data_IF_139565429523
#
_entry.id   IF_139565429523
#
_cell.length_a   1.000
_cell.length_b   1.000
_cell.length_c   1.000
_cell.angle_alpha   90.00
_cell.angle_beta   90.00
_cell.angle_gamma   90.00
#
_symmetry.space_group_name_H-M   'P 1'
#
loop_
_entity.id
_entity.type
_entity.pdbx_description
1 polymer ?
#
# COMPACT_ATOMS: atom_id res chain seq x y z
N UNK A 1 20.58 39.72 -24.29
CA UNK A 1 19.74 38.45 -24.07
C UNK A 1 20.22 37.73 -23.70
N UNK A 2 21.90 37.41 -23.15
CA UNK A 2 22.50 36.09 -23.40
C UNK A 2 22.69 35.86 -21.49
N UNK A 3 22.08 36.74 -20.37
CA UNK A 3 22.66 36.36 -19.21
C UNK A 3 21.48 36.06 -18.55
N UNK A 4 20.49 36.62 -18.74
CA UNK A 4 19.28 36.05 -18.20
C UNK A 4 19.06 34.51 -18.44
N UNK A 5 18.75 34.12 -19.58
CA UNK A 5 18.55 32.56 -20.25
C UNK A 5 20.05 31.72 -18.93
N UNK A 6 20.91 32.24 -19.19
CA UNK A 6 22.27 31.47 -17.63
C UNK A 6 21.60 31.39 -16.39
N UNK A 7 21.17 32.51 -15.62
CA UNK A 7 20.56 32.50 -14.55
C UNK A 7 19.41 31.48 -14.23
N UNK A 8 18.56 31.57 -15.47
CA UNK A 8 16.97 30.85 -15.45
C UNK A 8 17.55 29.52 -15.44
N UNK A 9 17.98 29.17 -16.51
CA UNK A 9 18.90 27.55 -16.64
C UNK A 9 19.11 27.30 -15.29
N UNK A 10 20.23 27.62 -14.33
CA UNK A 10 20.74 27.80 -12.93
C UNK A 10 20.12 27.21 -12.08
N UNK A 11 18.45 28.37 -12.14
CA UNK A 11 17.43 28.00 -10.93
C UNK A 11 16.92 27.24 -11.54
N UNK A 12 16.14 27.15 -12.49
CA UNK A 12 15.56 25.71 -13.03
C UNK A 12 16.21 24.57 -12.16
N UNK A 13 17.74 24.29 -12.61
CA UNK A 13 18.35 22.87 -12.33
C UNK A 13 18.02 22.65 -10.45
N UNK A 14 18.87 24.02 -10.19
CA UNK A 14 18.47 23.94 -8.65
C UNK A 14 16.81 23.44 -8.24
N UNK A 15 15.95 24.02 -8.94
CA UNK A 15 14.53 24.03 -8.46
C UNK A 15 14.08 22.34 -8.30
N UNK A 16 14.71 21.79 -10.02
CA UNK A 16 14.82 20.69 -10.03
C UNK A 16 15.23 19.34 -9.46
N UNK A 17 16.48 19.80 -9.13
CA UNK A 17 17.60 18.95 -7.71
C UNK A 17 16.79 19.27 -6.13
N UNK A 18 16.29 19.93 -5.61
CA UNK A 18 15.15 20.13 -4.63
C UNK A 18 13.94 19.65 -4.51
N UNK A 19 13.49 19.30 -5.90
CA UNK A 19 12.51 18.74 -6.05
C UNK A 19 12.61 16.79 -6.09
N UNK A 20 13.65 17.14 -6.64
CA UNK A 20 14.01 15.34 -7.03
C UNK A 20 14.45 14.76 -5.72
N UNK A 21 15.51 15.82 -4.34
CA UNK A 21 15.37 15.31 -2.96
C UNK A 21 14.06 15.34 -2.37
N UNK A 22 13.01 16.29 -2.55
CA UNK A 22 11.82 16.07 -1.80
C UNK A 22 10.74 15.14 -2.04
N UNK A 23 10.98 14.57 -3.17
CA UNK A 23 10.19 13.11 -3.70
C UNK A 23 10.71 12.43 -3.31
N UNK A 24 12.11 12.08 -3.55
CA UNK A 24 13.32 10.85 -2.83
C UNK A 24 12.57 10.41 -1.20
N UNK A 25 12.67 11.59 -0.45
CA UNK A 25 12.28 11.28 0.64
C UNK A 25 10.57 11.14 1.02
N UNK A 26 10.13 11.97 0.19
CA UNK A 26 8.66 11.21 0.51
C UNK A 26 8.36 9.48 -0.37
N UNK A 27 9.09 9.28 -1.19
CA UNK A 27 9.11 7.93 -1.78
C UNK A 27 9.74 7.11 -0.42
N UNK A 28 10.51 7.51 0.17
CA UNK A 28 11.74 6.58 1.81
C UNK A 28 10.59 6.38 2.29
N UNK A 29 9.58 7.47 3.58
CA UNK A 29 8.26 7.34 3.88
C UNK A 29 7.17 6.91 3.76
N UNK A 30 6.61 6.55 2.15
CA UNK A 30 6.22 5.67 1.75
C UNK A 30 6.49 4.14 1.49
N UNK A 31 7.60 4.40 1.67
CA UNK A 31 7.67 2.47 1.52
C UNK A 31 8.04 1.87 3.04
N UNK A 32 8.26 2.69 3.91
CA UNK A 32 8.32 2.47 5.01
C UNK A 32 7.39 2.58 5.55
N UNK A 33 6.15 3.01 5.39
CA UNK A 33 5.10 2.86 5.64
C UNK A 33 3.62 1.78 5.09
N UNK A 34 4.65 1.42 4.21
CA UNK A 34 3.71 0.56 3.42
C UNK A 34 4.92 -0.96 3.84
N UNK A 35 5.85 -1.18 4.72
CA UNK A 35 6.63 -2.50 4.70
C UNK A 35 5.95 -2.54 6.24
N UNK A 36 5.98 -1.23 7.02
CA UNK A 36 5.06 -1.70 7.98
C UNK A 36 3.62 -2.00 7.92
N UNK A 37 2.80 -1.62 6.67
CA UNK A 37 0.99 -2.01 6.58
C UNK A 37 1.41 -3.61 6.31
N UNK A 38 2.30 -3.85 5.25
CA UNK A 38 2.84 -5.50 5.03
C UNK A 38 3.21 -6.68 6.30
N UNK A 39 4.02 -6.15 7.35
CA UNK A 39 4.35 -6.94 8.88
C UNK A 39 3.00 -6.75 8.75
N UNK A 40 2.37 -5.81 9.08
CA UNK A 40 0.74 -5.79 10.43
C UNK A 40 0.10 -6.99 9.38
N UNK A 41 -0.04 -6.83 7.65
CA UNK A 41 -0.73 -7.52 7.50
C UNK A 41 -0.81 -8.56 7.43
N UNK A 42 0.74 -9.76 7.77
CA UNK A 42 1.30 -11.16 7.73
C UNK A 42 0.88 -11.56 9.05
N UNK A 43 0.56 -10.93 9.95
CA UNK A 43 0.33 -11.29 11.15
C UNK A 43 -1.29 -11.76 11.48
N UNK A 44 -2.44 -11.07 10.14
CA UNK A 44 -3.61 -11.66 9.66
C UNK A 44 -4.00 -12.27 9.12
N UNK A 45 -3.13 -12.85 7.62
CA UNK A 45 -3.63 -13.06 6.45
C UNK A 45 -4.20 -14.55 6.89
N UNK A 46 -3.81 -15.59 7.25
CA UNK A 46 -4.40 -16.86 7.70
C UNK A 46 -6.02 -16.43 8.51
N UNK A 47 -6.01 -15.49 9.19
CA UNK A 47 -6.72 -15.43 10.63
C UNK A 47 -8.42 -16.00 9.61
N UNK A 48 -8.68 -14.89 9.06
CA UNK A 48 -9.77 -15.42 8.11
C UNK A 48 -10.25 -16.57 7.66
N UNK A 49 -9.18 -17.73 6.88
CA UNK A 49 -9.40 -18.78 6.97
C UNK A 49 -9.42 -20.20 8.01
N UNK A 50 -8.69 -19.42 8.84
CA UNK A 50 -8.20 -20.25 10.25
C UNK A 50 -9.85 -20.48 10.73
N UNK A 51 -10.33 -18.81 11.12
CA UNK A 51 -11.77 -18.57 11.53
C UNK A 51 -12.53 -19.45 10.40
N UNK A 52 -12.91 -19.45 9.68
CA UNK A 52 -13.51 -20.32 8.42
C UNK A 52 -14.00 -21.77 8.84
N UNK A 53 -12.70 -22.20 9.08
CA UNK A 53 -12.31 -23.77 8.93
C UNK A 53 -12.55 -23.90 10.87
N UNK A 54 -12.22 -23.31 11.56
CA UNK A 54 -13.17 -23.37 12.99
C UNK A 54 -14.12 -23.14 13.16
N UNK A 55 -15.40 -22.20 12.39
CA UNK A 55 -16.51 -22.10 12.43
C UNK A 55 -17.23 -23.50 12.01
N UNK A 56 -16.85 -24.30 10.44
CA UNK A 56 -16.87 -25.29 9.74
C UNK A 56 -17.12 -26.48 10.90
N UNK A 57 -15.58 -26.55 11.40
CA UNK A 57 -15.69 -27.67 13.17
C UNK A 57 -16.85 -27.67 13.94
N UNK A 58 -17.68 -26.44 14.30
CA UNK A 58 -18.47 -26.41 15.25
C UNK A 58 -20.22 -26.33 15.04
N UNK A 59 -20.21 -25.74 13.59
CA UNK A 59 -21.53 -25.80 13.11
C UNK A 59 -22.92 -26.99 12.89
N UNK A 60 -21.89 -27.98 13.35
CA UNK A 60 -22.92 -29.17 13.53
C UNK A 60 -22.92 -29.08 15.36
N UNK A 61 -22.91 -28.64 15.77
CA UNK A 61 -23.20 -28.79 17.20
C UNK A 61 -23.89 -27.39 17.94
N UNK A 62 -24.23 -26.20 16.95
CA UNK A 62 -25.20 -25.21 17.40
C UNK A 62 -26.02 -24.83 16.99
N UNK A 63 -26.81 -24.37 17.67
CA UNK A 63 -27.95 -23.96 17.08
C UNK A 63 -28.45 -23.35 15.55
N UNK A 64 -29.67 -24.07 14.84
CA UNK A 64 -29.66 -23.27 13.55
C UNK A 64 -29.87 -21.54 13.67
N UNK A 65 -29.87 -20.93 14.85
CA UNK A 65 -29.62 -19.39 14.66
C UNK A 65 -28.20 -18.82 14.88
N UNK A 66 -27.32 -20.08 15.83
CA UNK A 66 -25.83 -19.65 15.99
C UNK A 66 -25.59 -20.17 14.83
N UNK A 67 -25.94 -21.21 14.06
CA UNK A 67 -25.02 -21.57 13.10
C UNK A 67 -24.69 -20.41 11.84
N UNK A 68 -26.26 -19.74 11.38
CA UNK A 68 -26.50 -18.59 10.78
C UNK A 68 -25.53 -17.28 11.06
N UNK A 69 -25.98 -16.54 12.57
CA UNK A 69 -25.00 -15.76 12.84
C UNK A 69 -23.20 -15.74 12.35
N UNK A 70 -23.44 -17.64 12.66
CA UNK A 70 -21.38 -17.83 12.71
C UNK A 70 -21.36 -17.54 11.24
N UNK A 71 -21.79 -17.72 10.28
CA UNK A 71 -21.83 -17.78 9.50
C UNK A 71 -21.62 -16.41 8.57
N UNK A 72 -22.78 -15.64 9.24
CA UNK A 72 -22.93 -14.46 8.21
C UNK A 72 -21.38 -13.64 8.87
N UNK A 73 -20.96 -14.10 10.26
CA UNK A 73 -19.79 -13.11 10.79
C UNK A 73 -18.57 -14.10 10.03
N UNK A 74 -18.41 -15.12 9.66
CA UNK A 74 -17.46 -15.71 8.45
C UNK A 74 -17.22 -14.74 7.39
N UNK A 75 -18.49 -14.65 6.71
CA UNK A 75 -18.65 -13.67 5.40
C UNK A 75 -18.10 -12.48 5.69
N UNK A 76 -18.13 -11.43 6.64
CA UNK A 76 -17.72 -10.49 7.41
C UNK A 76 -16.28 -10.11 7.64
N UNK A 77 -16.09 -11.51 8.10
CA UNK A 77 -14.29 -11.50 8.04
C UNK A 77 -13.64 -11.40 7.17
N UNK A 78 -14.04 -12.36 6.10
CA UNK A 78 -13.79 -12.12 4.93
C UNK A 78 -13.44 -11.23 3.83
N UNK A 79 -14.54 -10.42 3.97
CA UNK A 79 -14.41 -9.13 3.91
C UNK A 79 -13.31 -8.50 4.11
N UNK A 80 -13.30 -8.32 4.89
CA UNK A 80 -12.33 -7.58 6.13
C UNK A 80 -11.25 -7.55 5.37
N UNK A 81 -10.94 -9.09 5.33
CA UNK A 81 -9.07 -9.66 4.86
C UNK A 81 -8.85 -9.19 3.56
N UNK A 82 -10.35 -9.17 2.97
CA UNK A 82 -10.16 -8.68 0.91
C UNK A 82 -10.12 -7.91 1.07
N UNK A 83 -10.73 -6.47 1.74
CA UNK A 83 -10.42 -4.99 1.89
C UNK A 83 -8.87 -5.27 2.23
N UNK A 84 -8.52 -5.43 3.33
CA UNK A 84 -7.20 -5.22 3.63
C UNK A 84 -5.65 -5.70 2.80
N UNK A 85 -6.19 -6.91 1.91
CA UNK A 85 -5.46 -7.44 0.95
C UNK A 85 -5.36 -6.67 -0.41
N UNK A 86 -6.38 -5.90 -0.86
CA UNK A 86 -6.76 -5.24 -1.73
C UNK A 86 -6.02 -3.49 -1.82
N UNK A 87 -5.75 -3.10 -0.29
CA UNK A 87 -5.19 -1.74 0.49
C UNK A 87 -3.90 -2.13 0.32
N UNK A 88 -3.14 -3.25 0.67
CA UNK A 88 -1.86 -3.43 0.83
C UNK A 88 -1.57 -3.96 -1.21
N UNK A 89 -2.19 -4.43 -2.13
CA UNK A 89 -2.17 -4.77 -3.65
C UNK A 89 -2.11 -2.89 -3.85
N UNK A 90 -3.16 -2.17 -3.61
CA UNK A 90 -3.19 -0.68 -4.79
C UNK A 90 -1.94 0.19 -4.23
N UNK A 91 -1.45 0.27 -2.40
CA UNK A 91 -0.40 0.49 -1.86
C UNK A 91 1.29 0.48 -2.83
N UNK A 92 1.44 -0.73 -2.62
CA UNK A 92 2.10 -1.71 -3.59
C UNK A 92 1.91 -0.90 -4.95
N UNK A 93 1.17 -0.92 -6.11
CA UNK A 93 1.24 -0.11 -7.28
C UNK A 93 1.93 0.69 -6.86
N UNK A 94 0.81 1.73 -6.07
CA UNK A 94 1.30 3.32 -6.23
C UNK A 94 2.76 3.46 -6.04
N UNK A 95 3.22 2.70 -5.21
CA UNK A 95 4.62 2.68 -4.79
C UNK A 95 5.91 2.19 -6.12
N UNK A 96 4.94 1.21 -7.50
CA UNK A 96 5.66 1.24 -8.08
C UNK A 96 5.59 2.31 -9.22
N UNK A 97 4.01 2.67 -9.13
CA UNK A 97 4.62 3.89 -9.94
C UNK A 97 5.34 5.03 -10.09
N UNK A 98 5.39 5.24 -8.67
CA UNK A 98 6.34 6.23 -8.32
C UNK A 98 8.08 6.00 -8.10
N UNK A 99 7.98 4.99 -8.00
CA UNK A 99 9.74 4.09 -8.16
C UNK A 99 9.80 4.41 -9.76
N UNK A 100 8.97 4.17 -10.17
CA UNK A 100 9.08 4.25 -11.84
C UNK A 100 9.56 5.54 -12.49
N UNK A 101 8.29 6.74 -11.93
CA UNK A 101 8.81 8.15 -12.06
C UNK A 101 9.86 8.56 -10.90
N UNK A 102 10.49 8.17 -10.04
CA UNK A 102 12.00 8.90 -9.99
C UNK A 102 12.59 8.52 -10.82
N UNK A 103 12.78 7.33 -11.55
CA UNK A 103 13.64 7.22 -12.26
C UNK A 103 13.66 7.87 -14.06
N UNK A 104 12.53 8.06 -13.69
CA UNK A 104 12.30 9.18 -14.96
C UNK A 104 12.68 10.91 -15.09
N UNK A 105 12.12 10.95 -13.91
CA UNK A 105 12.96 12.36 -13.31
C UNK A 105 14.81 12.17 -13.37
N UNK A 106 15.02 10.98 -12.90
CA UNK A 106 16.57 11.43 -12.84
C UNK A 106 17.01 11.32 -13.95
N UNK A 107 16.56 10.77 -14.98
CA UNK A 107 16.70 11.15 -16.53
C UNK A 107 16.71 12.25 -17.13
N UNK A 108 15.57 13.12 -16.79
CA UNK A 108 15.34 14.29 -16.96
C UNK A 108 16.43 15.63 -16.81
N UNK A 109 17.00 15.08 -15.45
CA UNK A 109 18.16 15.70 -15.32
C UNK A 109 19.20 15.56 -15.77
N UNK A 110 19.86 14.50 -15.78
CA UNK A 110 21.12 14.17 -17.13
C UNK A 110 21.17 14.88 -18.23
#
# INVERSE_FOLDING_TARGET
MSIFNKKEKKLKKELYKRYLTDYKDILKELTELYDDLKESYATTDSVAEDFTTFAESITTKLTPEEAERLQQFSIELKKVDKCARDAMRDVRDVLRAHKKRLKELQNEIR
#
